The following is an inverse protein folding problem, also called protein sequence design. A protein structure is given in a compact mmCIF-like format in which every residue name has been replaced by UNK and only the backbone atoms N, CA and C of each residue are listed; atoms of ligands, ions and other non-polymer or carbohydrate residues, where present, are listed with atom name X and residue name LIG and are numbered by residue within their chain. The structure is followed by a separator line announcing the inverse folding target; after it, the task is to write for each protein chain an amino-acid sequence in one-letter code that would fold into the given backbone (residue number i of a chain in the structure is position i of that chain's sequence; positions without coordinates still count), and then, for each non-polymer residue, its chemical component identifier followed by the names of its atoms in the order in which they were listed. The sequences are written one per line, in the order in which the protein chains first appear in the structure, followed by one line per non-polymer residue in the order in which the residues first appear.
data_IF_406786251087
#
_entry.id   IF_406786251087
#
_cell.length_a   1.000
_cell.length_b   1.000
_cell.length_c   1.000
_cell.angle_alpha   90.00
_cell.angle_beta   90.00
_cell.angle_gamma   90.00
#
_symmetry.space_group_name_H-M   'P 1'
#
loop_
_entity.id
_entity.type
_entity.pdbx_description
1 polymer ?
#
# COMPACT_ATOMS: atom_id res chain seq x y z
N UNK A 1 9.48 6.06 -23.51
CA UNK A 1 8.72 7.45 -22.84
C UNK A 1 9.09 7.24 -21.14
N UNK A 2 9.50 8.37 -20.57
CA UNK A 2 10.12 8.33 -18.54
C UNK A 2 8.97 8.03 -18.19
N UNK A 3 8.81 7.16 -17.27
CA UNK A 3 7.69 7.31 -16.29
C UNK A 3 7.41 8.38 -14.92
N UNK A 4 6.48 8.66 -14.38
CA UNK A 4 6.09 9.64 -13.55
C UNK A 4 5.03 8.79 -12.29
N UNK A 5 5.72 8.71 -11.47
CA UNK A 5 5.17 7.96 -10.57
C UNK A 5 4.32 8.90 -9.41
N UNK A 6 3.03 8.81 -8.89
CA UNK A 6 2.30 9.03 -7.95
C UNK A 6 1.49 8.50 -7.20
N UNK A 7 1.26 8.86 -5.68
CA UNK A 7 0.28 8.19 -4.86
C UNK A 7 -0.73 9.21 -4.91
N UNK A 8 -1.94 8.68 -5.20
CA UNK A 8 -2.86 9.89 -5.34
C UNK A 8 -4.01 9.33 -4.08
N UNK A 9 -3.55 10.27 -2.96
CA UNK A 9 -4.59 9.99 -1.78
C UNK A 9 -5.99 10.47 -2.51
N UNK A 10 -7.01 9.78 -2.23
CA UNK A 10 -8.23 10.13 -2.93
C UNK A 10 -9.68 10.75 -1.89
N UNK A 11 -9.21 10.28 -0.67
CA UNK A 11 -10.38 9.99 0.39
C UNK A 11 -9.69 10.17 1.49
N UNK A 12 -10.63 11.02 2.67
CA UNK A 12 -9.92 10.69 4.22
C UNK A 12 -10.84 9.69 4.57
N UNK A 13 -11.28 9.76 4.62
CA UNK A 13 -12.99 8.18 4.54
C UNK A 13 -11.76 7.06 5.03
N UNK A 14 -12.06 6.65 6.20
CA UNK A 14 -11.35 5.45 6.35
C UNK A 14 -12.26 4.36 7.19
N UNK A 15 -13.08 3.24 6.89
CA UNK A 15 -13.19 2.42 7.75
C UNK A 15 -12.54 1.41 9.24
N UNK A 16 -11.18 1.58 9.34
CA UNK A 16 -10.37 1.24 10.24
C UNK A 16 -10.24 2.46 11.28
N UNK A 17 -9.63 2.29 12.39
CA UNK A 17 -8.81 3.57 13.09
C UNK A 17 -7.47 3.17 13.56
N UNK A 18 -6.54 2.47 12.97
CA UNK A 18 -5.52 1.98 13.13
C UNK A 18 -4.21 3.15 14.16
N UNK A 19 -3.94 2.50 15.22
CA UNK A 19 -3.02 2.75 16.29
C UNK A 19 -2.02 3.97 15.55
N UNK A 20 -1.09 3.03 14.25
CA UNK A 20 -0.20 3.52 13.60
C UNK A 20 0.11 4.95 12.15
N UNK A 21 -1.62 5.17 12.09
CA UNK A 21 -2.13 5.96 10.99
C UNK A 21 -1.70 7.25 11.50
N UNK A 22 -0.91 7.62 10.25
CA UNK A 22 -0.87 8.83 10.07
C UNK A 22 -1.53 9.92 9.98
N UNK A 23 -2.99 9.70 9.59
CA UNK A 23 -3.94 10.48 9.57
C UNK A 23 -4.55 11.03 10.82
N UNK A 24 -5.43 11.72 10.89
CA UNK A 24 -6.09 12.04 12.08
C UNK A 24 -7.69 12.13 11.91
N UNK A 25 -8.05 12.63 10.84
CA UNK A 25 -9.68 12.85 10.55
C UNK A 25 -9.55 11.45 9.48
N UNK A 26 -11.11 11.02 9.21
CA UNK A 26 -11.24 9.63 9.21
C UNK A 26 -12.83 9.79 8.59
N UNK A 27 -13.22 11.29 7.61
CA UNK A 27 -14.64 11.45 7.43
C UNK A 27 -14.42 12.33 6.09
N UNK A 28 -15.53 11.52 5.10
CA UNK A 28 -15.83 11.81 3.45
C UNK A 28 -15.68 13.77 3.75
N UNK A 29 -16.03 14.76 4.35
CA UNK A 29 -16.36 15.53 4.47
C UNK A 29 -15.03 16.72 3.68
N UNK A 30 -13.94 16.24 3.60
CA UNK A 30 -13.23 17.11 2.98
C UNK A 30 -12.39 16.18 1.51
N UNK A 31 -13.13 15.25 1.29
CA UNK A 31 -13.20 14.72 -0.44
C UNK A 31 -13.43 15.73 -1.43
N UNK A 32 -12.49 16.09 -2.90
CA UNK A 32 -12.77 16.67 -3.89
C UNK A 32 -14.21 16.14 -4.23
N UNK A 33 -14.86 16.77 -4.94
CA UNK A 33 -16.04 16.26 -6.27
C UNK A 33 -15.53 15.36 -7.34
N UNK A 34 -15.97 14.79 -7.89
CA UNK A 34 -15.65 14.09 -9.38
C UNK A 34 -15.27 15.16 -10.18
N UNK A 35 -16.11 16.12 -10.32
CA UNK A 35 -15.58 17.19 -11.17
C UNK A 35 -14.34 18.32 -10.96
N UNK A 36 -14.01 18.01 -9.84
CA UNK A 36 -12.35 18.46 -9.38
C UNK A 36 -11.28 17.96 -9.21
N UNK A 37 -11.85 16.59 -9.16
CA UNK A 37 -10.91 15.19 -9.49
C UNK A 37 -10.28 15.49 -10.80
N UNK A 38 -11.64 15.31 -11.64
CA UNK A 38 -11.21 15.33 -13.10
C UNK A 38 -10.29 16.83 -13.74
N UNK A 39 -10.87 17.62 -12.99
CA UNK A 39 -10.14 18.80 -13.32
C UNK A 39 -8.81 18.81 -12.51
N UNK A 40 -8.09 18.54 -12.03
CA UNK A 40 -6.83 17.78 -11.39
C UNK A 40 -6.34 16.81 -12.29
N UNK A 41 -6.64 15.90 -12.50
CA UNK A 41 -6.18 14.87 -13.25
C UNK A 41 -5.96 15.61 -14.98
N UNK A 42 -6.80 16.40 -15.34
CA UNK A 42 -6.60 16.38 -16.92
C UNK A 42 -5.50 17.70 -16.82
N UNK A 43 -4.90 18.36 -15.85
CA UNK A 43 -4.17 19.67 -15.60
C UNK A 43 -2.57 19.02 -15.71
N UNK A 44 -2.79 17.27 -14.52
CA UNK A 44 -1.54 16.54 -14.44
C UNK A 44 -1.51 15.96 -15.54
N UNK A 45 -2.44 15.20 -16.61
CA UNK A 45 -2.38 14.99 -17.54
C UNK A 45 -1.71 16.00 -19.13
N UNK A 46 -1.97 16.77 -19.06
CA UNK A 46 -1.50 18.07 -19.84
C UNK A 46 0.26 18.57 -19.47
N UNK A 47 0.62 18.03 -18.03
CA UNK A 47 1.56 18.59 -18.22
C UNK A 47 2.69 17.70 -18.31
N UNK A 48 2.11 16.10 -18.24
CA UNK A 48 3.15 15.24 -18.65
C UNK A 48 2.90 14.79 -19.81
N UNK A 49 2.29 15.70 -20.77
CA UNK A 49 2.43 15.17 -21.95
C UNK A 49 3.53 16.23 -23.09
N UNK A 50 3.16 17.12 -22.43
CA UNK A 50 4.31 18.08 -22.34
C UNK A 50 5.61 18.27 -22.22
N UNK A 51 5.59 17.25 -21.25
CA UNK A 51 7.10 16.83 -20.95
C UNK A 51 7.58 15.35 -21.66
N UNK A 52 6.69 14.81 -22.33
CA UNK A 52 6.86 13.37 -23.11
C UNK A 52 7.15 12.10 -21.88
N UNK A 53 5.86 12.29 -20.74
CA UNK A 53 5.95 11.25 -19.83
C UNK A 53 4.44 10.18 -19.72
N UNK A 54 5.03 9.30 -19.57
CA UNK A 54 3.60 8.52 -18.54
C UNK A 54 3.39 8.76 -17.69
N UNK A 55 1.88 8.25 -17.18
CA UNK A 55 1.79 8.19 -15.66
C UNK A 55 1.69 6.71 -14.83
N UNK A 56 2.32 6.92 -14.07
CA UNK A 56 2.32 5.47 -13.04
C UNK A 56 1.55 5.93 -11.91
N UNK A 57 0.10 5.29 -11.07
CA UNK A 57 -0.78 5.60 -10.09
C UNK A 57 -1.10 4.77 -9.10
N UNK A 58 -0.62 5.02 -8.11
CA UNK A 58 -0.77 4.24 -7.08
C UNK A 58 -2.30 5.09 -6.34
N UNK A 59 -3.71 4.68 -6.24
CA UNK A 59 -4.98 5.12 -6.32
C UNK A 59 -4.58 4.85 -4.23
N UNK A 60 -4.86 5.47 -3.66
CA UNK A 60 -4.95 5.20 -2.34
C UNK A 60 -5.56 6.43 -1.24
N UNK A 61 -5.42 6.62 0.13
CA UNK A 61 -5.99 7.97 1.07
C UNK A 61 -6.33 7.00 2.30
N UNK A 62 -7.65 7.14 2.96
CA UNK A 62 -7.41 6.20 4.16
C UNK A 62 -8.11 5.31 3.67
N UNK A 63 -9.44 5.10 2.99
CA UNK A 63 -9.50 3.66 2.13
C UNK A 63 -10.13 3.78 1.29
N UNK A 64 -9.67 4.08 -0.27
CA UNK A 64 -9.85 4.35 -1.26
C UNK A 64 -11.19 3.56 -1.80
N UNK A 65 -11.36 2.59 -1.62
CA UNK A 65 -12.90 1.69 -1.95
C UNK A 65 -13.88 2.25 -1.25
N UNK A 66 -13.82 3.34 -0.48
CA UNK A 66 -15.23 4.01 0.32
C UNK A 66 -15.64 5.61 -0.27
N UNK A 67 -14.54 5.53 -1.45
CA UNK A 67 -14.50 6.86 -2.29
C UNK A 67 -15.61 6.82 -3.19
N UNK A 68 -17.04 7.53 -3.35
CA UNK A 68 -18.25 7.19 -3.68
C UNK A 68 -17.75 7.43 -5.31
N UNK A 69 -17.25 8.12 -5.62
CA UNK A 69 -16.65 8.08 -7.21
C UNK A 69 -15.29 6.97 -7.66
N UNK A 70 -15.10 6.26 -6.57
CA UNK A 70 -14.02 5.40 -7.09
C UNK A 70 -13.89 4.70 -8.64
N UNK A 71 -14.73 3.67 -8.59
CA UNK A 71 -14.98 3.00 -10.28
C UNK A 71 -15.03 4.32 -11.20
N UNK A 72 -15.75 5.64 -11.16
CA UNK A 72 -15.60 6.45 -12.21
C UNK A 72 -14.24 6.94 -12.08
N UNK A 73 -12.95 6.99 -11.03
CA UNK A 73 -11.94 7.77 -11.15
C UNK A 73 -10.90 6.71 -11.87
N UNK A 74 -11.32 5.12 -11.85
CA UNK A 74 -11.03 4.04 -12.29
C UNK A 74 -11.12 3.97 -14.30
N UNK A 75 -12.07 4.12 -13.91
CA UNK A 75 -12.64 4.48 -15.93
C UNK A 75 -11.91 5.41 -16.65
N UNK A 76 -11.77 6.83 -15.65
CA UNK A 76 -10.88 7.86 -16.20
C UNK A 76 -9.15 7.76 -16.41
N UNK A 77 -8.98 7.04 -15.78
CA UNK A 77 -7.51 6.31 -15.88
C UNK A 77 -7.16 5.55 -16.81
N UNK A 78 -8.61 4.71 -16.95
CA UNK A 78 -8.71 3.41 -17.87
C UNK A 78 -8.51 3.80 -19.24
N UNK A 79 -9.27 5.36 -19.59
CA UNK A 79 -9.72 5.63 -20.86
C UNK A 79 -8.36 6.39 -21.40
N UNK A 80 -7.35 6.75 -20.78
CA UNK A 80 -6.78 7.63 -20.59
C UNK A 80 -5.10 7.49 -21.17
N UNK A 81 -5.00 7.38 -22.06
CA UNK A 81 -3.67 7.17 -22.65
C UNK A 81 -2.32 7.08 -22.36
N UNK A 82 -1.63 8.40 -21.66
CA UNK A 82 -1.19 8.69 -20.62
C UNK A 82 -0.78 8.18 -19.37
N UNK A 83 -1.47 7.54 -18.64
CA UNK A 83 -1.67 6.72 -18.05
C UNK A 83 -1.23 5.37 -18.43
N UNK A 84 -0.22 4.75 -17.62
CA UNK A 84 0.71 3.47 -18.21
C UNK A 84 0.33 2.73 -17.49
N UNK A 85 -0.24 2.70 -16.03
CA UNK A 85 -0.26 2.03 -14.73
C UNK A 85 -0.65 2.13 -13.73
N UNK A 86 -2.25 1.26 -13.28
CA UNK A 86 -2.50 1.90 -11.77
C UNK A 86 -2.04 0.97 -10.85
N UNK A 87 -1.92 1.42 -10.02
CA UNK A 87 -2.02 0.31 -8.88
C UNK A 87 -3.25 0.83 -7.37
N UNK A 88 -3.68 -0.25 -6.42
CA UNK A 88 -4.27 0.31 -5.34
C UNK A 88 -3.68 -0.03 -4.07
N UNK A 89 -3.16 0.75 -2.91
CA UNK A 89 -2.95 0.35 -1.97
C UNK A 89 -4.18 0.89 -0.76
N UNK A 90 -4.68 -0.54 -0.13
CA UNK A 90 -5.93 -0.10 0.43
C UNK A 90 -5.40 -1.41 2.01
N UNK A 91 -6.52 -0.98 3.17
CA UNK A 91 -6.46 -1.69 4.09
C UNK A 91 -7.10 -3.29 3.81
N UNK A 92 -7.72 -3.45 2.82
CA UNK A 92 -7.92 -4.85 2.00
C UNK A 92 -9.69 -5.41 3.06
N UNK A 93 -10.09 -4.85 3.60
CA UNK A 93 -11.67 -4.93 4.36
C UNK A 93 -12.43 -4.74 3.23
N UNK A 94 -12.35 -4.33 1.59
CA UNK A 94 -13.40 -4.37 1.19
C UNK A 94 -13.23 -5.36 -0.03
N UNK A 95 -12.07 -6.04 -0.04
CA UNK A 95 -11.81 -6.57 -0.97
C UNK A 95 -12.40 -7.97 -1.22
N UNK A 96 -13.70 -8.26 -1.14
CA UNK A 96 -13.94 -9.38 -0.91
C UNK A 96 -14.06 -10.04 -3.24
N UNK A 97 -14.26 -11.51 -3.62
CA UNK A 97 -14.17 -11.99 -4.30
C UNK A 97 -15.10 -11.18 -5.36
N UNK A 98 -16.06 -10.68 -5.30
CA UNK A 98 -16.52 -9.87 -6.72
C UNK A 98 -15.93 -8.87 -6.77
N UNK A 99 -15.47 -7.84 -5.77
CA UNK A 99 -14.81 -6.88 -6.07
C UNK A 99 -13.52 -6.64 -6.65
N UNK A 100 -12.87 -8.00 -6.08
CA UNK A 100 -11.71 -8.17 -7.02
C UNK A 100 -11.55 -8.94 -8.60
N UNK A 101 -12.56 -9.69 -8.60
CA UNK A 101 -13.11 -10.20 -10.00
C UNK A 101 -13.12 -8.22 -10.60
N UNK A 102 -13.87 -7.71 -10.82
CA UNK A 102 -14.23 -6.34 -11.52
C UNK A 102 -12.97 -5.64 -11.38
N UNK A 103 -12.34 -5.18 -10.11
CA UNK A 103 -10.50 -4.98 -10.09
C UNK A 103 -10.05 -5.93 -11.63
N UNK A 104 -9.93 -7.18 -11.61
CA UNK A 104 -9.61 -7.63 -12.44
C UNK A 104 -9.57 -7.90 -14.13
N UNK A 105 -11.02 -6.81 -14.25
CA UNK A 105 -10.78 -6.46 -15.66
C UNK A 105 -10.66 -5.28 -16.22
N UNK A 106 -10.14 -4.50 -15.11
CA UNK A 106 -9.44 -3.38 -15.22
C UNK A 106 -7.80 -3.36 -15.77
N UNK A 107 -7.69 -3.33 -17.37
CA UNK A 107 -6.50 -3.71 -17.74
C UNK A 107 -5.18 -3.06 -17.11
N UNK A 108 -5.26 -1.52 -16.98
CA UNK A 108 -4.13 -0.79 -16.08
C UNK A 108 -3.80 -0.88 -14.99
N UNK A 109 -4.97 -1.56 -13.94
CA UNK A 109 -4.74 -1.94 -12.71
C UNK A 109 -3.62 -3.08 -12.73
N UNK A 110 -2.18 -3.45 -12.48
CA UNK A 110 -1.14 -3.87 -12.06
C UNK A 110 -1.12 -4.73 -10.93
N UNK A 111 -1.54 -3.90 -10.54
CA UNK A 111 -0.93 -4.25 -8.48
C UNK A 111 -2.00 -3.83 -7.41
N UNK A 112 -2.38 -4.88 -6.52
CA UNK A 112 -3.31 -4.37 -5.59
C UNK A 112 -2.05 -4.67 -4.17
N UNK A 113 -1.76 -3.72 -3.11
CA UNK A 113 -0.92 -3.73 -1.93
C UNK A 113 -1.79 -3.42 -0.93
N UNK A 114 -1.72 -4.75 0.15
CA UNK A 114 -2.76 -4.57 1.13
C UNK A 114 -1.88 -4.83 2.35
N UNK A 115 -2.00 -3.57 3.02
CA UNK A 115 -1.72 -2.90 4.51
C UNK A 115 -1.56 -3.92 5.30
N UNK A 116 -0.32 -3.90 6.20
CA UNK A 116 -0.45 -4.59 7.44
C UNK A 116 0.48 -4.44 8.22
N UNK A 117 0.25 -4.48 9.36
CA UNK A 117 1.75 -4.39 11.00
C UNK A 117 1.93 -5.59 11.21
N UNK A 118 1.44 -6.83 11.08
CA UNK A 118 1.48 -7.89 11.66
C UNK A 118 0.88 -9.25 10.65
N UNK A 119 1.35 -10.12 11.01
CA UNK A 119 1.25 -11.67 10.32
C UNK A 119 0.53 -12.57 11.36
N UNK A 120 1.03 -12.12 12.39
CA UNK A 120 0.21 -13.12 13.79
C UNK A 120 -0.87 -12.05 14.40
N UNK A 121 -1.50 -12.34 15.12
CA UNK A 121 -2.88 -12.13 15.08
C UNK A 121 -2.56 -11.17 16.47
N UNK A 122 -1.94 -11.32 17.37
CA UNK A 122 -1.96 -9.79 18.46
C UNK A 122 -1.47 -8.81 18.04
N UNK A 123 -0.18 -9.01 16.90
CA UNK A 123 0.38 -7.54 16.22
C UNK A 123 -0.58 -6.64 15.42
N UNK A 124 -1.33 -7.65 14.47
CA UNK A 124 -2.52 -7.29 13.67
C UNK A 124 -3.57 -6.47 14.28
N UNK A 125 -4.06 -7.09 15.23
CA UNK A 125 -5.22 -6.91 15.86
C UNK A 125 -5.07 -5.39 16.18
N UNK A 126 -4.13 -5.46 17.26
CA UNK A 126 -3.39 -4.79 18.09
C UNK A 126 -3.45 -3.59 17.48
N UNK A 127 -2.37 -2.99 16.03
CA UNK A 127 -2.38 -2.09 15.14
C UNK A 127 -3.29 -1.82 14.37
N UNK A 128 -4.18 -2.66 13.64
CA UNK A 128 -5.26 -2.06 12.82
C UNK A 128 -6.47 -2.39 13.61
N UNK A 129 -7.20 -2.72 14.48
CA UNK A 129 -8.01 -2.40 15.16
C UNK A 129 -8.88 -3.44 14.53
N UNK A 130 -8.50 -4.61 13.73
CA UNK A 130 -9.76 -5.65 13.23
C UNK A 130 -9.05 -6.60 13.18
N UNK A 131 -10.41 -7.91 13.30
CA UNK A 131 -9.81 -9.12 13.26
C UNK A 131 -9.02 -9.98 12.40
N UNK A 132 -8.50 -10.60 12.67
CA UNK A 132 -7.19 -10.86 11.69
C UNK A 132 -7.78 -12.25 10.91
N UNK A 133 -8.64 -12.96 11.61
CA UNK A 133 -9.44 -13.92 10.59
C UNK A 133 -9.80 -13.50 8.99
N UNK A 134 -10.25 -12.09 9.38
CA UNK A 134 -11.08 -11.46 8.20
C UNK A 134 -9.64 -10.87 7.12
N UNK A 135 -8.70 -10.19 7.82
CA UNK A 135 -7.33 -10.23 6.86
C UNK A 135 -7.06 -11.80 6.52
N UNK A 136 -6.65 -12.22 6.86
CA UNK A 136 -6.77 -13.80 6.28
C UNK A 136 -7.58 -14.20 5.00
N UNK A 137 -8.82 -13.93 5.09
CA UNK A 137 -9.59 -13.79 4.38
C UNK A 137 -9.41 -13.38 3.21
N UNK A 138 -8.98 -11.55 3.70
CA UNK A 138 -9.14 -11.05 2.27
C UNK A 138 -7.78 -11.40 1.75
N UNK A 139 -6.73 -12.33 2.22
CA UNK A 139 -5.52 -13.19 1.67
C UNK A 139 -5.70 -13.69 0.90
N UNK A 140 -6.58 -14.51 1.36
CA UNK A 140 -7.29 -15.63 0.30
C UNK A 140 -8.18 -15.02 -1.02
N UNK A 141 -8.61 -14.27 -0.77
CA UNK A 141 -9.68 -13.45 -1.91
C UNK A 141 -8.63 -13.05 -3.05
N UNK A 142 -7.12 -12.17 -2.37
CA UNK A 142 -6.98 -11.77 -3.57
C UNK A 142 -6.09 -12.33 -4.57
N UNK A 143 -6.50 -14.12 -4.55
CA UNK A 143 -6.39 -14.95 -5.48
C UNK A 143 -7.10 -14.65 -6.85
N UNK A 144 -8.34 -14.13 -6.48
CA UNK A 144 -9.48 -13.70 -7.68
C UNK A 144 -8.45 -12.33 -8.55
N UNK A 145 -7.68 -11.79 -8.25
CA UNK A 145 -6.95 -10.66 -9.21
C UNK A 145 -5.79 -11.40 -9.77
N UNK A 146 -5.86 -10.44 -11.40
CA UNK A 146 -5.01 -11.22 -12.53
C UNK A 146 -3.64 -10.64 -12.10
N UNK A 147 -3.84 -9.61 -11.05
CA UNK A 147 -2.56 -8.78 -11.25
C UNK A 147 -1.21 -9.32 -10.25
N UNK A 148 -0.31 -7.94 -9.71
CA UNK A 148 0.44 -8.09 -8.77
C UNK A 148 -0.09 -8.29 -6.94
N UNK A 149 -0.24 -9.10 -6.05
CA UNK A 149 -0.49 -9.08 -5.09
C UNK A 149 0.66 -8.70 -3.92
N UNK A 150 0.95 -7.78 -3.23
CA UNK A 150 1.97 -7.46 -1.95
C UNK A 150 1.44 -7.24 -0.89
N UNK A 151 2.24 -7.45 0.04
CA UNK A 151 1.49 -7.26 1.40
C UNK A 151 2.71 -5.66 1.31
N UNK A 152 1.94 -4.68 2.24
CA UNK A 152 2.31 -3.35 2.74
C UNK A 152 3.08 -3.00 4.05
N UNK A 153 4.25 -3.76 4.61
CA UNK A 153 4.14 -4.05 5.98
C UNK A 153 5.38 -2.14 6.71
N UNK A 154 4.05 -1.78 7.46
CA UNK A 154 4.46 -0.54 8.28
C UNK A 154 5.20 -1.32 9.72
N UNK A 155 7.06 -1.05 9.50
CA UNK A 155 7.95 -1.65 10.31
C UNK A 155 8.03 -0.43 11.56
N UNK A 156 7.85 -0.87 12.48
CA UNK A 156 8.22 -0.40 13.84
C UNK A 156 9.02 -1.24 14.66
N UNK A 157 9.74 -0.81 15.76
CA UNK A 157 10.27 -1.64 17.01
C UNK A 157 9.68 -2.52 17.34
N UNK A 158 8.36 -2.82 17.38
CA UNK A 158 7.63 -3.95 18.47
C UNK A 158 7.21 -5.34 17.25
N UNK A 159 7.26 -4.88 15.65
CA UNK A 159 6.98 -5.69 15.32
C UNK A 159 8.12 -5.95 14.35
N UNK A 160 9.26 -5.66 14.58
CA UNK A 160 10.31 -6.08 13.95
C UNK A 160 11.00 -7.55 13.47
N UNK A 161 10.29 -8.43 14.58
CA UNK A 161 10.61 -9.49 14.45
C UNK A 161 9.63 -10.93 13.48
N UNK A 162 8.78 -10.09 13.14
CA UNK A 162 7.59 -10.30 11.99
C UNK A 162 7.93 -10.43 10.26
N UNK A 163 9.40 -9.37 10.30
CA UNK A 163 9.00 -9.25 9.09
C UNK A 163 9.99 -10.49 8.59
N UNK A 164 10.52 -11.34 8.97
CA UNK A 164 10.62 -12.81 8.26
C UNK A 164 9.37 -13.67 7.96
N UNK A 165 8.82 -13.41 8.94
CA UNK A 165 7.33 -14.59 9.07
C UNK A 165 6.45 -13.92 7.56
N UNK A 166 6.73 -12.81 6.82
CA UNK A 166 6.54 -12.19 5.73
C UNK A 166 6.40 -13.48 4.87
N UNK A 167 7.36 -14.19 4.63
CA UNK A 167 8.31 -15.04 3.69
C UNK A 167 6.92 -16.31 3.22
N UNK A 168 6.94 -16.66 4.52
CA UNK A 168 5.87 -17.77 4.87
C UNK A 168 4.07 -17.40 4.39
N UNK A 169 4.27 -16.15 4.77
CA UNK A 169 2.88 -15.42 4.51
C UNK A 169 2.87 -15.30 2.98
N UNK A 170 3.55 -14.78 2.54
CA UNK A 170 3.27 -14.66 0.80
C UNK A 170 3.71 -15.93 0.32
N UNK A 171 4.19 -17.38 0.78
CA UNK A 171 4.29 -18.45 0.29
C UNK A 171 2.82 -18.84 0.36
N UNK A 172 2.19 -19.09 1.57
CA UNK A 172 0.92 -19.41 2.15
C UNK A 172 -0.26 -18.48 1.14
N UNK A 173 -0.39 -17.94 1.00
CA UNK A 173 -1.45 -16.86 0.21
C UNK A 173 -0.99 -16.89 -1.31
N UNK A 174 0.35 -17.25 -1.92
CA UNK A 174 0.42 -16.66 -3.29
C UNK A 174 0.57 -15.57 -4.01
N UNK A 175 0.95 -14.79 -3.19
CA UNK A 175 1.27 -13.50 -3.03
C UNK A 175 2.87 -12.82 -3.77
N UNK A 176 2.21 -11.92 -4.21
CA UNK A 176 3.84 -11.87 -5.72
C UNK A 176 4.82 -11.47 -4.58
N UNK A 177 4.96 -11.00 -3.37
CA UNK A 177 5.90 -10.34 -2.30
C UNK A 177 5.16 -9.46 -1.41
N UNK A 178 6.31 -8.47 -0.81
CA UNK A 178 5.79 -7.65 0.31
C UNK A 178 6.98 -6.32 0.01
N UNK A 179 6.67 -5.23 0.64
CA UNK A 179 6.76 -3.85 0.76
C UNK A 179 7.28 -3.93 2.47
N UNK A 180 8.40 -2.98 2.61
CA UNK A 180 8.20 -2.64 3.64
C UNK A 180 8.93 -1.05 4.20
N UNK A 181 8.15 -0.50 4.76
CA UNK A 181 7.69 0.91 5.06
C UNK A 181 8.22 1.20 6.46
N UNK A 182 8.83 2.06 6.82
CA UNK A 182 9.17 2.83 8.50
C UNK A 182 7.71 3.40 8.66
N UNK A 183 7.52 2.93 9.92
CA UNK A 183 6.60 3.37 10.58
C UNK A 183 6.78 5.06 10.41
N UNK A 184 6.68 6.50 10.47
CA UNK A 184 6.48 7.45 10.82
C UNK A 184 5.57 7.94 11.86
N UNK A 185 5.88 8.25 12.69
CA UNK A 185 4.76 9.36 14.28
C UNK A 185 4.31 10.66 13.41
N UNK A 186 3.27 9.90 13.00
CA UNK A 186 2.81 11.35 12.61
C UNK A 186 0.75 11.12 12.59
N UNK A 187 0.17 12.30 13.33
CA UNK A 187 -1.39 11.74 13.25
C UNK A 187 -1.68 11.41 14.33
N UNK A 188 -2.58 10.50 14.20
CA UNK A 188 -2.60 9.15 15.27
C UNK A 188 -1.73 8.51 15.75
N UNK A 189 -1.15 8.32 14.98
CA UNK A 189 0.21 7.43 15.36
C UNK A 189 1.20 8.12 16.01
N UNK A 190 1.42 9.63 16.58
CA UNK A 190 1.97 10.31 16.60
C UNK A 190 2.31 9.73 18.17
N UNK A 191 1.23 8.94 18.89
CA UNK A 191 1.14 8.64 20.21
C UNK A 191 2.18 7.03 20.95
N UNK A 192 2.45 7.06 19.29
CA UNK A 192 3.17 5.84 19.26
C UNK A 192 4.61 5.55 18.89
N UNK A 193 5.40 6.89 18.88
CA UNK A 193 6.36 7.90 18.84
C UNK A 193 7.79 6.64 19.20
N UNK A 194 7.55 6.47 20.64
CA UNK A 194 8.64 5.03 21.17
C UNK A 194 8.81 4.27 20.29
N UNK A 195 7.70 3.84 19.37
CA UNK A 195 7.82 2.50 18.80
C UNK A 195 8.43 2.84 17.17
N UNK A 196 9.04 3.73 17.31
CA UNK A 196 9.71 4.22 16.22
C UNK A 196 11.21 3.23 16.19
N UNK A 197 11.62 2.64 14.82
CA UNK A 197 12.02 1.50 14.96
C UNK A 197 13.53 2.01 14.93
N UNK A 198 14.56 1.23 15.89
CA UNK A 198 15.83 1.92 16.55
C UNK A 198 16.95 1.83 15.47
N UNK A 199 18.08 2.07 15.49
CA UNK A 199 19.29 1.98 14.04
C UNK A 199 19.35 -0.05 14.17
N UNK A 200 19.56 -0.12 15.63
CA UNK A 200 20.20 -1.99 15.66
C UNK A 200 19.28 -2.42 15.01
N UNK A 201 18.08 -2.55 15.56
CA UNK A 201 17.09 -3.39 14.92
C UNK A 201 16.84 -3.06 13.75
N UNK A 202 16.66 -2.30 13.26
CA UNK A 202 16.67 -1.65 11.15
C UNK A 202 17.73 -2.65 10.78
N UNK A 203 19.07 -2.24 11.49
CA UNK A 203 20.40 -2.95 10.55
C UNK A 203 20.21 -3.96 10.55
N UNK A 204 19.70 -5.26 11.93
CA UNK A 204 19.46 -6.30 11.94
C UNK A 204 18.47 -7.33 10.43
N UNK A 205 16.97 -6.02 10.73
CA UNK A 205 15.82 -6.62 9.66
C UNK A 205 17.03 -6.51 8.54
N UNK A 206 17.09 -5.87 8.04
CA UNK A 206 17.85 -5.65 6.67
C UNK A 206 18.56 -6.57 6.44
N UNK A 207 19.85 -6.96 7.68
CA UNK A 207 20.69 -8.21 7.21
C UNK A 207 20.27 -9.32 6.80
N UNK A 208 19.24 -9.60 7.70
CA UNK A 208 18.25 -11.03 8.04
C UNK A 208 17.65 -11.19 6.46
N UNK A 209 16.89 -9.91 6.26
CA UNK A 209 16.30 -9.74 4.46
C UNK A 209 17.38 -10.00 3.83
N UNK A 210 18.36 -9.34 3.50
CA UNK A 210 19.44 -9.74 2.50
C UNK A 210 20.39 -11.29 2.34
N UNK A 211 20.44 -11.58 3.82
CA UNK A 211 20.77 -13.34 3.83
C UNK A 211 19.54 -13.89 3.66
N UNK A 212 18.46 -13.68 3.62
CA UNK A 212 17.15 -14.63 2.80
C UNK A 212 16.72 -14.64 1.40
N UNK A 213 17.70 -13.40 0.79
CA UNK A 213 17.50 -13.20 -0.48
C UNK A 213 18.64 -13.64 -1.17
N UNK A 214 19.53 -14.30 -0.45
CA UNK A 214 21.03 -14.89 -1.60
C UNK A 214 21.77 -13.66 -1.97
N UNK A 215 21.60 -12.10 -1.16
CA UNK A 215 21.81 -10.86 -1.23
C UNK A 215 23.48 -10.98 -0.58
N UNK A 216 24.52 -10.68 -1.07
CA UNK A 216 25.86 -10.19 -0.28
C UNK A 216 25.51 -9.19 1.00
N UNK A 217 25.61 -9.11 1.72
CA UNK A 217 25.50 -8.25 2.86
C UNK A 217 26.36 -6.80 2.67
N UNK A 218 26.47 -5.91 2.76
CA UNK A 218 27.42 -4.51 2.64
C UNK A 218 26.96 -3.59 3.20
N UNK A 219 27.33 -3.27 4.79
CA UNK A 219 26.46 -2.31 5.54
C UNK A 219 26.28 -0.67 5.35
N UNK A 220 27.45 -0.65 4.05
CA UNK A 220 27.72 0.70 3.55
C UNK A 220 27.00 0.90 2.25
N UNK A 221 26.83 0.00 1.19
CA UNK A 221 25.68 0.21 0.39
C UNK A 221 24.21 0.41 1.39
N UNK A 222 24.37 -0.67 2.22
CA UNK A 222 22.61 -0.72 2.35
C UNK A 222 22.13 0.28 3.32
N UNK A 223 23.12 0.94 3.77
CA UNK A 223 22.52 2.42 4.90
C UNK A 223 21.92 3.35 4.19
N UNK A 224 21.98 3.13 2.52
CA UNK A 224 21.63 4.48 2.29
C UNK A 224 20.27 4.17 1.53
N UNK A 225 19.39 2.68 1.92
CA UNK A 225 18.48 2.46 1.48
C UNK A 225 17.17 3.26 2.44
N UNK A 226 16.23 3.81 2.35
CA UNK A 226 14.94 4.17 3.35
C UNK A 226 13.94 3.46 3.59
N UNK A 227 14.14 2.26 2.02
CA UNK A 227 13.03 1.32 1.87
C UNK A 227 13.13 0.46 0.94
N UNK A 228 12.39 -0.40 0.57
CA UNK A 228 12.63 -1.93 -0.19
C UNK A 228 11.59 -2.62 -0.47
N UNK A 229 11.59 -3.00 -1.46
CA UNK A 229 10.90 -4.01 -1.93
C UNK A 229 11.24 -5.10 -2.49
N UNK A 230 10.32 -6.53 -1.74
CA UNK A 230 11.10 -7.93 -1.80
C UNK A 230 10.07 -8.50 -3.44
N UNK A 231 10.10 -8.71 -4.14
CA UNK A 231 9.58 -9.77 -5.28
C UNK A 231 10.09 -11.07 -4.73
#
# INVERSE_FOLDING_TARGET
MRQFHIQWHITESCNLRCKHCYQEKFEQKEDLSFEEIQKLFNNLIQFLRDKNRKLTVDITGGEPLLHKDFWKIFDMLEENNTVSRCGIITNGTLLDKNTLKFLSEVKKLKVIKVSCEGVEKNVYEYFRHFPFEKFLNTLENLSNFHGEKLLIFTLCETNADQVMKLFETIEKFNLDGFIVERFFPMGKGYQLKDLTIHKKTWKTVIKNLFEACDILWDPEIVSQYRGFKVL
#
